data_IF_121595356057
#
_entry.id   IF_121595356057
#
_cell.length_a   1.000
_cell.length_b   1.000
_cell.length_c   1.000
_cell.angle_alpha   90.00
_cell.angle_beta   90.00
_cell.angle_gamma   90.00
#
_symmetry.space_group_name_H-M   'P 1'
#
loop_
_entity.id
_entity.type
_entity.pdbx_description
1 polymer ?
#
# COMPACT_ATOMS: atom_id res chain seq x y z
N UNK A 1 -13.59 25.65 5.23
CA UNK A 1 -12.14 24.95 4.63
C UNK A 1 -12.31 23.42 4.49
N UNK A 2 -12.50 22.97 3.18
CA UNK A 2 -12.19 21.68 2.89
C UNK A 2 -11.04 21.53 3.15
N UNK A 3 -11.28 20.40 3.79
CA UNK A 3 -9.42 19.55 4.33
C UNK A 3 -9.08 19.02 3.41
N UNK A 4 -7.80 19.58 2.53
CA UNK A 4 -7.29 18.66 1.23
C UNK A 4 -7.14 17.22 2.23
N UNK A 5 -7.20 15.91 1.59
CA UNK A 5 -6.80 14.64 1.65
C UNK A 5 -5.65 13.72 1.05
N UNK A 6 -4.65 13.76 1.69
CA UNK A 6 -3.75 13.47 0.85
C UNK A 6 -3.77 11.97 0.40
N UNK A 7 -3.51 11.86 -1.00
CA UNK A 7 -3.76 10.29 -1.51
C UNK A 7 -2.44 9.44 -1.84
N UNK A 8 -2.38 9.46 -0.74
CA UNK A 8 -1.59 8.22 0.45
C UNK A 8 -1.70 7.01 1.40
N UNK A 9 -1.06 6.43 1.01
CA UNK A 9 -0.90 4.94 1.96
C UNK A 9 -0.39 4.80 2.86
N UNK A 10 -0.96 4.92 4.13
CA UNK A 10 -0.37 5.16 5.51
C UNK A 10 -0.22 4.16 6.39
N UNK A 11 0.99 3.37 6.58
CA UNK A 11 0.86 2.31 7.77
C UNK A 11 1.42 2.42 9.28
N UNK A 12 -0.11 2.40 10.12
CA UNK A 12 0.14 2.55 11.67
C UNK A 12 -0.05 1.30 12.31
N UNK A 13 1.49 1.73 13.42
CA UNK A 13 1.82 0.16 13.79
C UNK A 13 1.59 0.74 15.39
N UNK A 14 1.04 0.08 16.52
CA UNK A 14 0.69 0.63 17.57
C UNK A 14 0.17 -0.39 18.06
N UNK A 15 0.39 -1.05 18.86
CA UNK A 15 0.24 -2.80 20.11
C UNK A 15 -1.05 -2.35 20.55
N UNK A 16 -0.98 -0.90 21.27
CA UNK A 16 -2.68 -0.65 22.19
C UNK A 16 -3.35 -0.24 21.49
N UNK A 17 -4.60 -1.02 21.66
CA UNK A 17 -6.20 -1.12 20.72
C UNK A 17 -6.27 0.17 20.54
N UNK A 18 -7.02 1.04 22.15
CA UNK A 18 -6.82 2.12 22.18
C UNK A 18 -6.66 3.20 21.60
N UNK A 19 -5.66 3.41 21.84
CA UNK A 19 -4.43 4.51 20.89
C UNK A 19 -4.50 4.32 19.24
N UNK A 20 -4.25 2.77 18.71
CA UNK A 20 -4.22 2.71 17.35
C UNK A 20 -6.06 3.01 17.02
N UNK A 21 -7.01 2.72 17.71
CA UNK A 21 -8.54 3.23 16.91
C UNK A 21 -8.45 4.93 17.20
N UNK A 22 -8.26 5.48 18.16
CA UNK A 22 -7.95 7.12 17.84
C UNK A 22 -7.36 7.52 16.84
N UNK A 23 -5.74 6.99 16.61
CA UNK A 23 -5.31 7.55 15.17
C UNK A 23 -5.57 7.08 14.33
N UNK A 24 -6.51 6.07 14.33
CA UNK A 24 -7.14 5.56 12.66
C UNK A 24 -8.32 6.21 12.80
N UNK A 25 -9.35 7.31 13.56
CA UNK A 25 -10.07 7.86 12.63
C UNK A 25 -9.06 8.97 12.49
N UNK A 26 -8.29 9.75 13.24
CA UNK A 26 -7.43 11.32 12.78
C UNK A 26 -6.86 10.75 11.73
N UNK A 27 -5.87 9.65 11.15
CA UNK A 27 -5.48 10.03 9.75
C UNK A 27 -6.83 9.14 8.81
N UNK A 28 -7.86 9.09 8.78
CA UNK A 28 -8.52 8.65 7.71
C UNK A 28 -9.24 9.67 7.31
N UNK A 29 -8.85 10.84 8.38
CA UNK A 29 -9.42 12.39 7.80
C UNK A 29 -8.83 13.25 6.97
N UNK A 30 -7.25 12.25 6.96
CA UNK A 30 -5.85 12.78 6.37
C UNK A 30 -5.88 12.65 4.83
N UNK A 31 -5.71 10.74 5.16
CA UNK A 31 -5.29 10.07 4.27
C UNK A 31 -6.25 8.80 3.38
N UNK A 32 -5.89 9.18 2.43
CA UNK A 32 -7.38 8.26 1.35
C UNK A 32 -7.28 6.78 1.83
N UNK A 33 -5.77 6.31 2.21
CA UNK A 33 -5.65 4.50 2.99
C UNK A 33 -5.22 4.73 4.32
N UNK A 34 -5.63 4.34 5.13
CA UNK A 34 -5.21 3.89 6.48
C UNK A 34 -4.85 2.24 6.56
N UNK A 35 -3.63 1.92 6.32
CA UNK A 35 -3.70 0.27 7.22
C UNK A 35 -3.08 0.07 8.21
N UNK A 36 -3.67 -0.66 9.34
CA UNK A 36 -3.79 -1.12 10.87
C UNK A 36 -2.42 -2.10 11.19
N UNK A 37 -1.75 -1.79 11.97
CA UNK A 37 -1.22 -3.04 12.26
C UNK A 37 -0.93 -3.40 13.77
N UNK A 38 -1.04 -4.18 14.82
CA UNK A 38 -0.84 -4.05 16.44
C UNK A 38 0.14 -4.80 16.79
N UNK A 39 1.25 -4.75 15.83
CA UNK A 39 2.50 -5.38 16.65
C UNK A 39 3.58 -5.48 15.53
N UNK A 40 4.94 -5.20 15.75
CA UNK A 40 6.10 -4.80 14.85
C UNK A 40 6.26 -6.11 13.54
N UNK A 41 5.93 -7.47 13.96
CA UNK A 41 5.17 -8.17 13.13
C UNK A 41 4.92 -8.31 11.76
N UNK A 42 3.38 -7.91 12.55
CA UNK A 42 2.17 -7.43 11.62
C UNK A 42 2.63 -5.87 10.97
N UNK A 43 3.28 -5.53 11.54
CA UNK A 43 3.64 -4.17 10.40
C UNK A 43 4.49 -4.65 9.27
N UNK A 44 5.43 -5.69 9.69
CA UNK A 44 6.25 -5.85 8.39
C UNK A 44 5.33 -6.57 7.24
N UNK A 45 4.88 -7.74 7.79
CA UNK A 45 3.60 -8.33 7.14
C UNK A 45 3.17 -7.50 5.84
N UNK A 46 2.53 -6.42 6.51
CA UNK A 46 1.53 -5.15 6.07
C UNK A 46 2.23 -4.51 5.01
N UNK A 47 3.68 -4.15 5.67
CA UNK A 47 5.02 -3.56 4.70
C UNK A 47 4.86 -3.93 3.45
N UNK A 48 5.40 -5.59 3.36
CA UNK A 48 5.76 -6.15 2.25
C UNK A 48 3.86 -6.19 1.71
N UNK A 49 3.11 -6.14 2.55
CA UNK A 49 1.92 -6.46 0.97
C UNK A 49 1.16 -5.72 0.41
N UNK A 50 1.40 -4.35 1.65
CA UNK A 50 0.78 -2.50 0.87
C UNK A 50 1.20 -1.97 0.29
N UNK A 51 2.29 -2.25 0.16
CA UNK A 51 3.82 -0.85 0.23
C UNK A 51 3.89 0.21 0.38
N UNK A 52 3.25 0.50 2.16
CA UNK A 52 2.88 2.06 2.24
C UNK A 52 3.77 3.13 1.51
N UNK A 53 3.23 4.38 1.62
CA UNK A 53 3.33 5.49 0.74
C UNK A 53 4.32 6.17 2.38
N UNK A 54 3.64 5.99 3.69
CA UNK A 54 4.68 6.37 5.08
C UNK A 54 4.03 5.59 5.90
N UNK A 55 5.19 4.96 6.93
CA UNK A 55 4.73 4.43 7.74
C UNK A 55 4.59 5.14 9.11
N UNK A 56 3.99 4.98 9.76
CA UNK A 56 4.23 6.12 11.42
C UNK A 56 3.85 4.24 12.34
N UNK A 57 4.72 4.62 13.37
CA UNK A 57 4.66 3.41 14.24
C UNK A 57 5.43 4.05 15.74
N UNK A 58 5.17 3.60 17.27
CA UNK A 58 5.46 3.41 18.23
C UNK A 58 6.92 2.48 17.62
N UNK A 59 7.84 3.04 18.68
CA UNK A 59 9.31 2.53 19.24
C UNK A 59 8.32 1.55 20.10
N UNK A 60 7.64 1.26 21.39
CA UNK A 60 7.35 0.28 21.94
C UNK A 60 6.67 -0.62 22.02
N UNK A 61 6.69 -1.83 21.60
CA UNK A 61 5.89 -2.91 21.25
C UNK A 61 6.65 -4.12 21.81
N UNK A 62 5.77 -4.90 21.57
CA UNK A 62 5.98 -6.26 22.85
C UNK A 62 6.49 -7.18 22.40
N UNK A 63 6.20 -7.01 21.26
CA UNK A 63 6.60 -8.96 20.28
C UNK A 63 7.92 -8.00 19.20
N UNK A 64 8.28 -6.92 18.83
CA UNK A 64 8.92 -6.33 18.06
C UNK A 64 9.25 -4.71 17.93
N UNK A 65 10.25 -4.29 18.41
CA UNK A 65 10.26 -2.65 18.37
C UNK A 65 9.86 -2.20 17.07
N UNK A 66 9.92 -0.85 17.07
CA UNK A 66 9.74 -0.29 15.93
C UNK A 66 10.46 0.13 15.06
N UNK A 67 11.86 0.22 16.11
CA UNK A 67 13.32 0.72 15.51
C UNK A 67 13.83 -1.15 14.77
N UNK A 68 13.87 -2.02 15.35
CA UNK A 68 14.21 -3.19 14.66
C UNK A 68 12.90 -3.47 13.42
N UNK A 69 11.73 -3.60 13.39
CA UNK A 69 10.80 -3.48 12.32
C UNK A 69 11.55 -2.56 11.38
N UNK A 70 11.28 -1.36 11.27
CA UNK A 70 12.36 -0.14 10.74
C UNK A 70 13.43 -1.03 9.95
N UNK A 71 14.39 -1.23 10.83
CA UNK A 71 15.77 -1.98 10.82
C UNK A 71 15.28 -3.53 9.48
N UNK A 72 14.68 -3.77 9.68
CA UNK A 72 14.29 -5.07 8.81
C UNK A 72 13.41 -4.59 7.93
N UNK A 73 12.84 -3.42 7.40
CA UNK A 73 12.06 -2.63 6.46
C UNK A 73 13.25 -1.97 5.73
N UNK A 74 13.99 -1.36 6.03
CA UNK A 74 15.97 -1.34 5.71
C UNK A 74 16.25 -1.93 4.53
N UNK A 75 16.82 -3.27 5.42
CA UNK A 75 17.26 -4.18 4.89
C UNK A 75 16.60 -5.10 3.66
N UNK A 76 15.45 -4.78 3.66
CA UNK A 76 14.77 -5.06 2.20
C UNK A 76 14.44 -3.95 0.92
N UNK A 77 15.64 -3.42 1.42
CA UNK A 77 16.14 -2.14 0.04
C UNK A 77 15.04 -1.15 0.45
N UNK A 78 14.03 -1.18 1.13
CA UNK A 78 12.76 -0.30 1.10
C UNK A 78 13.34 1.54 2.20
N UNK A 79 13.16 2.42 0.79
CA UNK A 79 13.16 3.87 1.13
C UNK A 79 12.23 4.85 1.68
N UNK A 80 11.17 3.96 2.15
CA UNK A 80 9.85 4.69 2.19
C UNK A 80 10.20 5.68 3.78
N UNK A 81 9.04 6.46 3.75
CA UNK A 81 9.55 7.63 4.92
C UNK A 81 8.64 7.30 6.19
N UNK A 82 9.51 7.17 7.02
CA UNK A 82 8.94 7.05 8.24
C UNK A 82 8.77 7.93 9.53
N UNK A 83 7.54 7.77 10.46
CA UNK A 83 7.33 8.94 11.21
C UNK A 83 7.38 7.73 12.75
N UNK A 84 8.13 8.16 13.74
CA UNK A 84 7.78 7.93 15.19
C UNK A 84 7.51 9.02 15.71
N UNK A 85 5.66 8.05 16.66
CA UNK A 85 5.66 8.48 17.46
C UNK A 85 5.28 7.78 18.64
N UNK A 86 6.39 8.17 19.97
CA UNK A 86 6.27 6.92 21.30
C UNK A 86 6.64 8.07 22.23
N UNK A 87 6.40 7.22 23.13
CA UNK A 87 6.62 7.95 24.96
C UNK A 87 7.78 8.19 25.02
N UNK A 88 8.90 7.22 24.48
CA UNK A 88 10.57 7.51 24.83
C UNK A 88 11.11 8.80 24.39
N UNK A 89 11.64 9.13 25.36
CA UNK A 89 12.79 11.00 25.19
C UNK A 89 14.51 10.44 25.31
N UNK A 90 14.23 9.22 25.41
CA UNK A 90 15.62 8.98 25.52
C UNK A 90 16.76 9.15 24.18
N UNK A 91 18.32 9.83 24.50
CA UNK A 91 18.75 10.27 23.43
C UNK A 91 19.82 9.19 22.48
N UNK A 92 19.37 7.78 23.13
CA UNK A 92 20.20 6.67 22.50
C UNK A 92 18.98 6.19 21.25
N UNK A 93 17.83 5.72 21.69
CA UNK A 93 16.67 5.72 20.44
C UNK A 93 16.71 6.77 19.61
N UNK A 94 16.93 8.06 19.76
CA UNK A 94 16.28 9.26 18.75
C UNK A 94 17.36 9.15 17.89
N UNK A 95 18.87 8.75 18.34
CA UNK A 95 20.20 8.83 17.46
C UNK A 95 20.01 7.49 16.44
N UNK A 96 19.07 6.55 17.14
CA UNK A 96 19.39 5.45 16.37
C UNK A 96 18.31 5.61 14.83
N UNK A 97 17.32 6.54 15.42
CA UNK A 97 16.36 6.70 14.60
C UNK A 97 16.98 7.67 13.34
N UNK A 98 17.92 8.58 13.51
CA UNK A 98 18.21 8.85 12.48
C UNK A 98 19.05 8.50 11.57
N UNK A 99 19.97 7.64 12.03
CA UNK A 99 20.77 6.67 10.95
C UNK A 99 19.70 5.63 10.32
N UNK A 100 18.39 5.25 10.69
CA UNK A 100 17.43 4.97 10.06
C UNK A 100 16.47 5.76 8.72
N UNK A 101 16.75 6.94 9.14
CA UNK A 101 16.11 8.02 7.74
C UNK A 101 14.60 8.49 8.41
N UNK A 102 14.68 8.00 9.34
CA UNK A 102 13.31 8.97 9.91
C UNK A 102 13.10 10.45 9.97
N UNK A 103 11.64 10.24 9.05
CA UNK A 103 11.65 12.03 8.45
C UNK A 103 11.33 12.82 9.76
N UNK A 104 10.83 12.22 10.51
CA UNK A 104 9.98 12.61 12.30
C UNK A 104 10.06 12.15 13.26
N UNK A 105 9.87 12.34 14.43
CA UNK A 105 9.82 12.18 15.62
C UNK A 105 9.05 12.58 16.36
N UNK A 106 7.48 11.99 16.78
CA UNK A 106 7.12 12.74 17.75
C UNK A 106 6.79 12.58 19.20
N UNK A 107 6.75 13.06 20.09
CA UNK A 107 6.81 12.68 21.82
C UNK A 107 5.18 12.44 22.13
N UNK A 108 4.84 11.11 22.32
CA UNK A 108 3.52 11.28 23.34
C UNK A 108 3.72 12.08 25.13
N UNK A 109 2.78 12.83 25.36
CA UNK A 109 1.65 13.02 25.04
C UNK A 109 1.46 13.96 23.06
N UNK A 110 0.49 13.51 22.24
CA UNK A 110 0.61 14.30 20.77
C UNK A 110 -0.48 15.01 21.13
N UNK A 111 -0.46 16.28 20.44
CA UNK A 111 -0.69 17.54 20.39
C UNK A 111 -1.44 17.54 18.78
N UNK A 112 -2.61 17.08 19.00
CA UNK A 112 -3.43 16.74 17.74
C UNK A 112 -3.22 17.61 16.59
N UNK A 113 -2.87 19.17 16.46
CA UNK A 113 -2.24 20.15 15.90
C UNK A 113 -1.15 19.68 15.42
N UNK A 114 0.12 20.19 16.17
CA UNK A 114 1.26 19.71 16.36
C UNK A 114 1.30 18.39 15.33
N UNK A 115 0.79 16.89 14.97
CA UNK A 115 1.15 16.17 14.90
C UNK A 115 0.67 16.44 13.13
N UNK A 116 -0.92 17.07 13.39
CA UNK A 116 -1.47 17.14 11.97
C UNK A 116 -0.65 18.10 11.26
N UNK A 117 -0.01 18.74 11.61
CA UNK A 117 1.22 20.09 10.88
C UNK A 117 2.72 19.15 10.53
N UNK A 118 3.08 18.41 10.99
CA UNK A 118 4.09 17.03 11.31
C UNK A 118 3.62 16.36 9.98
N UNK A 119 2.67 15.85 9.87
CA UNK A 119 2.18 15.14 8.86
C UNK A 119 1.55 15.65 7.62
N UNK A 120 1.37 17.03 7.73
CA UNK A 120 0.96 17.98 6.50
C UNK A 120 2.40 18.34 5.86
N UNK A 121 3.38 18.37 6.38
CA UNK A 121 5.02 18.44 6.03
C UNK A 121 5.94 17.17 5.15
N UNK A 122 5.72 16.15 5.93
CA UNK A 122 5.97 14.72 5.59
C UNK A 122 4.87 14.59 4.24
N UNK A 123 3.59 14.88 4.39
CA UNK A 123 2.81 14.20 3.45
C UNK A 123 3.51 15.20 1.84
N UNK A 124 3.61 16.68 2.15
CA UNK A 124 4.15 17.25 0.99
C UNK A 124 5.66 17.07 0.49
N UNK A 125 6.35 16.17 1.17
CA UNK A 125 7.48 16.23 0.92
C UNK A 125 7.43 14.92 0.41
N UNK A 126 6.76 13.31 0.32
CA UNK A 126 6.24 12.67 -0.28
C UNK A 126 5.80 13.23 -1.79
N UNK A 127 4.74 13.95 -1.44
CA UNK A 127 3.96 14.57 -2.77
C UNK A 127 4.63 15.31 -3.85
N UNK A 128 6.61 15.80 -4.14
CA UNK A 128 6.69 16.17 -4.66
C UNK A 128 6.68 15.85 -6.45
N UNK A 129 5.38 15.28 -6.40
CA UNK A 129 5.07 15.02 -8.06
C UNK A 129 3.78 15.64 -8.18
N UNK A 130 3.82 15.98 -10.13
CA UNK A 130 2.92 16.46 -10.83
C UNK A 130 1.96 15.54 -10.74
N UNK A 131 0.66 14.79 -10.09
CA UNK A 131 0.39 14.04 -10.41
C UNK A 131 -1.80 14.87 -11.12
N UNK A 132 -1.95 14.43 -11.88
CA UNK A 132 -3.32 14.59 -12.41
C UNK A 132 -4.42 14.66 -11.17
N UNK A 133 -3.83 13.73 -11.03
CA UNK A 133 -5.06 13.31 -9.50
C UNK A 133 -4.90 14.19 -8.08
N UNK A 134 -4.29 14.55 -8.18
CA UNK A 134 -3.75 15.29 -6.63
C UNK A 134 -5.10 16.35 -6.51
N UNK A 135 -6.05 16.36 -6.98
CA UNK A 135 -6.92 17.46 -6.98
C UNK A 135 -8.22 16.74 -6.80
N UNK A 136 -8.05 15.37 -7.17
CA UNK A 136 -9.48 14.98 -7.07
C UNK A 136 -10.20 14.63 -5.82
N UNK A 137 -11.76 14.99 -5.75
CA UNK A 137 -12.55 14.66 -4.78
C UNK A 137 -12.50 13.82 -4.27
N UNK A 138 -12.37 13.21 -2.66
CA UNK A 138 -12.77 11.88 -2.29
C UNK A 138 -13.57 10.90 -2.43
N UNK A 139 -14.85 11.41 -2.70
CA UNK A 139 -16.18 11.45 -3.16
C UNK A 139 -15.78 10.25 -4.99
N UNK A 140 -15.14 11.70 -5.78
CA UNK A 140 -14.92 10.78 -6.88
C UNK A 140 -14.22 10.02 -7.22
N UNK A 141 -12.75 9.98 -6.62
CA UNK A 141 -11.72 9.11 -6.30
C UNK A 141 -12.14 7.59 -5.82
N UNK A 142 -12.94 7.47 -5.20
CA UNK A 142 -14.02 6.26 -4.63
C UNK A 142 -14.78 5.87 -5.76
N UNK A 143 -15.95 6.51 -6.47
CA UNK A 143 -16.26 6.39 -7.74
C UNK A 143 -15.50 5.28 -8.71
N UNK A 144 -14.55 6.21 -8.84
CA UNK A 144 -13.41 5.68 -10.22
C UNK A 144 -12.87 4.25 -9.95
N UNK A 145 -11.93 4.09 -8.20
CA UNK A 145 -11.84 3.49 -7.84
C UNK A 145 -12.65 2.02 -7.70
N UNK A 146 -14.15 2.42 -7.56
CA UNK A 146 -14.82 1.10 -7.55
C UNK A 146 -15.38 0.95 -9.11
N UNK A 147 -15.36 1.85 -10.45
CA UNK A 147 -15.31 0.70 -11.52
C UNK A 147 -14.32 0.44 -12.16
N UNK A 148 -13.00 0.95 -11.60
CA UNK A 148 -11.72 0.06 -11.96
C UNK A 148 -11.88 -0.94 -11.44
N UNK A 149 -12.14 -1.42 -10.29
CA UNK A 149 -12.37 -3.06 -9.49
C UNK A 149 -13.06 -3.47 -10.17
N UNK A 150 -14.53 -2.68 -10.42
CA UNK A 150 -14.98 -4.20 -11.11
C UNK A 150 -14.91 -4.48 -12.64
N UNK A 151 -14.33 -3.20 -13.30
CA UNK A 151 -14.13 -3.39 -14.78
C UNK A 151 -12.89 -4.59 -14.63
N UNK A 152 -12.29 -4.61 -13.28
CA UNK A 152 -10.61 -4.96 -13.41
C UNK A 152 -10.63 -6.74 -13.34
N UNK A 153 -11.93 -7.03 -12.08
CA UNK A 153 -12.63 -8.36 -12.04
C UNK A 153 -13.45 -8.68 -12.88
N UNK A 154 -13.94 -7.83 -13.84
CA UNK A 154 -14.34 -8.61 -15.06
C UNK A 154 -13.64 -9.02 -16.28
N UNK A 155 -12.54 -8.51 -16.73
CA UNK A 155 -11.42 -8.49 -17.36
C UNK A 155 -10.19 -10.13 -16.86
N UNK A 156 -10.38 -10.14 -16.01
CA UNK A 156 -10.12 -10.91 -15.25
C UNK A 156 -10.95 -12.91 -15.38
N UNK A 157 -11.77 -11.96 -15.56
CA UNK A 157 -13.25 -13.69 -15.45
C UNK A 157 -13.56 -13.96 -17.08
N UNK A 158 -13.07 -12.70 -17.87
CA UNK A 158 -13.06 -12.80 -19.16
C UNK A 158 -12.00 -14.02 -19.84
N UNK A 159 -10.85 -13.46 -18.96
CA UNK A 159 -9.25 -14.04 -19.73
C UNK A 159 -9.03 -14.99 -19.32
N UNK A 160 -9.41 -15.43 -17.91
CA UNK A 160 -8.94 -16.87 -17.20
C UNK A 160 -9.97 -17.91 -17.11
N UNK A 161 -11.15 -17.37 -17.19
CA UNK A 161 -12.84 -18.61 -16.97
C UNK A 161 -12.84 -17.88 -15.42
N UNK A 162 -11.80 -17.22 -14.40
CA UNK A 162 -12.74 -17.95 -13.34
C UNK A 162 -12.13 -15.87 -12.95
N UNK A 163 -13.29 -15.37 -12.37
CA UNK A 163 -12.90 -13.99 -11.11
C UNK A 163 -12.28 -14.00 -10.17
N UNK A 164 -11.99 -13.25 -9.71
CA UNK A 164 -11.38 -13.02 -8.22
C UNK A 164 -12.19 -13.20 -7.21
N UNK A 165 -11.97 -13.41 -5.98
CA UNK A 165 -13.06 -13.57 -4.60
C UNK A 165 -12.76 -12.26 -4.31
N UNK A 166 -11.31 -11.49 -4.27
CA UNK A 166 -11.95 -10.34 -4.13
C UNK A 166 -10.45 -9.76 -4.97
N UNK A 167 -10.80 -7.72 -5.62
CA UNK A 167 -10.10 -7.15 -5.99
C UNK A 167 -10.51 -6.24 -5.02
N UNK A 168 -9.12 -5.23 -5.48
CA UNK A 168 -8.85 -3.84 -4.80
C UNK A 168 -8.27 -2.66 -5.68
N UNK A 169 -8.27 -1.62 -5.53
CA UNK A 169 -7.65 -0.84 -6.51
C UNK A 169 -7.39 0.66 -6.00
N UNK A 170 -6.49 1.03 -5.80
CA UNK A 170 -5.74 2.17 -5.00
C UNK A 170 -5.10 3.10 -6.40
N UNK A 171 -5.79 4.76 -6.43
CA UNK A 171 -5.50 5.53 -6.83
C UNK A 171 -4.52 6.46 -6.02
N UNK A 172 -2.74 6.29 -6.42
CA UNK A 172 -2.23 6.86 -6.06
C UNK A 172 -2.06 8.35 -6.81
N UNK A 173 -0.94 9.31 -6.05
CA UNK A 173 -0.59 10.46 -6.99
C UNK A 173 0.37 10.11 -8.25
N UNK A 174 1.28 9.12 -8.24
CA UNK A 174 1.79 8.72 -9.32
C UNK A 174 1.53 7.22 -9.61
N UNK A 175 0.79 6.78 -9.47
CA UNK A 175 0.44 5.48 -9.64
C UNK A 175 -0.98 5.09 -9.97
N UNK A 176 -1.16 4.09 -10.26
CA UNK A 176 -2.44 2.73 -10.08
C UNK A 176 -2.09 1.76 -9.68
N UNK A 177 -2.68 0.77 -8.63
CA UNK A 177 -2.67 -0.46 -8.16
C UNK A 177 -3.45 -1.14 -8.12
N UNK A 178 -3.58 -2.61 -9.12
CA UNK A 178 -4.95 -3.43 -8.99
C UNK A 178 -4.32 -4.67 -8.24
N UNK A 179 -5.02 -4.94 -7.31
CA UNK A 179 -4.53 -6.52 -6.42
C UNK A 179 -5.74 -7.44 -6.68
N UNK A 180 -5.79 -8.28 -7.08
CA UNK A 180 -6.75 -10.00 -7.55
C UNK A 180 -6.49 -10.53 -6.50
N UNK A 181 -7.42 -11.39 -5.27
CA UNK A 181 -7.43 -12.39 -5.03
C UNK A 181 -8.17 -13.80 -5.37
N UNK A 182 -7.73 -14.84 -4.82
CA UNK A 182 -8.49 -16.17 -5.16
C UNK A 182 -8.80 -16.25 -6.33
N UNK A 183 -7.95 -16.12 -7.37
CA UNK A 183 -7.24 -16.31 -8.70
C UNK A 183 -7.14 -17.20 -9.58
N UNK A 184 -6.46 -18.59 -8.16
CA UNK A 184 -6.06 -19.61 -9.32
C UNK A 184 -7.72 -20.34 -9.84
N UNK A 185 -7.12 -20.63 -11.44
CA UNK A 185 -8.23 -21.48 -11.76
C UNK A 185 -8.05 -23.18 -10.93
N UNK A 186 -8.90 -23.87 -11.66
CA UNK A 186 -9.00 -25.11 -10.77
C UNK A 186 -8.07 -26.08 -11.43
N UNK A 187 -7.67 -25.92 -12.63
CA UNK A 187 -6.41 -26.39 -12.92
C UNK A 187 -5.24 -26.06 -12.23
N UNK A 188 -4.89 -24.61 -12.09
CA UNK A 188 -3.81 -24.23 -11.47
C UNK A 188 -3.56 -24.54 -10.26
N UNK A 189 -4.79 -25.22 -9.24
CA UNK A 189 -5.05 -25.18 -8.52
C UNK A 189 -4.27 -26.89 -8.00
N UNK A 190 -5.23 -27.41 -9.28
CA UNK A 190 -4.48 -28.82 -9.28
C UNK A 190 -3.22 -29.18 -9.36
N UNK A 191 -2.61 -28.46 -10.15
CA UNK A 191 -0.85 -28.29 -10.49
C UNK A 191 -0.35 -27.90 -9.41
N UNK A 192 -1.09 -26.89 -8.68
CA UNK A 192 0.34 -26.53 -7.33
C UNK A 192 -0.06 -27.68 -5.99
N UNK A 193 -0.92 -28.57 -6.40
CA UNK A 193 -1.33 -29.97 -5.60
C UNK A 193 -0.34 -30.54 -5.36
N UNK A 194 1.31 -31.19 -6.50
CA UNK A 194 1.34 -31.71 -7.33
C UNK A 194 3.13 -30.93 -6.27
N UNK A 195 3.85 -31.66 -5.68
CA UNK A 195 5.24 -30.81 -5.64
C UNK A 195 5.96 -30.76 -6.74
N UNK A 196 6.69 -29.51 -7.15
CA UNK A 196 7.50 -29.09 -8.18
C UNK A 196 6.76 -28.51 -9.19
N UNK A 197 5.54 -28.41 -9.38
CA UNK A 197 4.89 -27.60 -10.61
C UNK A 197 4.65 -26.42 -10.51
N UNK A 198 4.83 -25.63 -9.19
CA UNK A 198 4.89 -23.98 -8.86
C UNK A 198 5.38 -23.33 -9.64
N UNK A 199 6.74 -23.36 -10.15
CA UNK A 199 7.34 -23.03 -11.30
C UNK A 199 6.65 -22.96 -12.83
N UNK A 200 6.05 -24.10 -12.92
CA UNK A 200 4.81 -24.41 -13.88
C UNK A 200 3.76 -23.38 -13.74
N UNK A 201 3.08 -23.20 -12.81
CA UNK A 201 2.41 -22.19 -12.25
C UNK A 201 2.62 -20.81 -12.52
N UNK A 202 3.84 -20.21 -11.97
CA UNK A 202 4.31 -19.31 -11.84
C UNK A 202 4.87 -18.62 -13.20
N UNK A 203 5.26 -19.59 -14.03
CA UNK A 203 5.58 -19.41 -15.59
C UNK A 203 4.04 -19.11 -16.48
N UNK A 204 3.27 -19.61 -16.24
CA UNK A 204 2.14 -19.57 -16.69
C UNK A 204 1.49 -18.06 -16.20
N UNK A 205 1.47 -17.79 -15.00
CA UNK A 205 1.19 -16.45 -14.66
C UNK A 205 1.14 -15.42 -14.94
N UNK A 206 3.11 -15.08 -15.46
CA UNK A 206 3.92 -14.40 -16.36
C UNK A 206 3.28 -14.41 -17.48
N UNK A 207 2.80 -15.06 -18.33
CA UNK A 207 2.60 -15.02 -19.84
C UNK A 207 1.41 -14.29 -20.05
N UNK A 208 0.34 -14.58 -18.94
CA UNK A 208 -0.95 -14.55 -18.43
C UNK A 208 -1.25 -13.07 -18.44
N UNK A 209 -0.06 -12.77 -17.44
CA UNK A 209 -0.22 -11.05 -17.11
C UNK A 209 0.74 -10.10 -18.31
N UNK A 210 1.17 -11.45 -18.93
CA UNK A 210 1.54 -10.16 -20.65
C UNK A 210 0.85 -10.22 -21.54
N UNK A 211 -0.08 -10.66 -21.46
CA UNK A 211 -1.22 -11.38 -22.51
C UNK A 211 -2.30 -10.50 -22.44
N UNK A 212 -2.88 -10.19 -20.86
CA UNK A 212 -3.64 -8.98 -20.72
C UNK A 212 -3.39 -7.66 -20.53
N UNK A 213 -1.99 -7.14 -20.64
CA UNK A 213 -1.68 -6.12 -20.17
C UNK A 213 -1.92 -4.80 -21.26
N UNK A 214 -2.77 -5.17 -22.28
CA UNK A 214 -3.13 -3.98 -23.45
C UNK A 214 -4.22 -3.39 -23.42
N UNK A 215 -5.20 -4.56 -22.82
CA UNK A 215 -6.54 -5.01 -22.22
C UNK A 215 -6.47 -3.97 -20.69
N UNK A 216 -5.25 -4.27 -19.91
CA UNK A 216 -5.60 -3.67 -18.66
C UNK A 216 -5.64 -2.05 -18.98
N UNK A 217 -3.86 -1.40 -19.60
CA UNK A 217 -4.02 -0.56 -20.19
C UNK A 217 -4.90 0.45 -20.92
N UNK A 218 -5.27 -0.19 -21.59
CA UNK A 218 -6.96 -0.05 -22.09
C UNK A 218 -8.04 0.82 -21.60
N UNK A 219 -8.35 -0.30 -20.42
CA UNK A 219 -9.43 0.10 -19.36
C UNK A 219 -9.03 1.18 -18.32
N UNK A 220 -7.91 1.20 -17.95
CA UNK A 220 -7.25 2.10 -17.09
C UNK A 220 -7.24 3.20 -17.70
N UNK A 221 -6.98 3.50 -19.23
CA UNK A 221 -7.08 5.18 -20.16
C UNK A 221 -8.20 5.53 -20.44
N UNK A 222 -9.57 4.74 -20.42
CA UNK A 222 -11.04 4.75 -20.83
C UNK A 222 -11.35 5.26 -19.49
N UNK A 223 -10.77 4.87 -18.62
CA UNK A 223 -11.80 5.33 -17.13
C UNK A 223 -11.07 6.70 -16.82
N UNK A 224 -9.73 6.79 -16.58
CA UNK A 224 -8.82 7.32 -15.85
C UNK A 224 -8.88 8.91 -17.16
N UNK A 225 -8.86 8.65 -18.14
CA UNK A 225 -8.67 9.92 -19.52
C UNK A 225 -6.92 10.10 -19.23
N UNK A 226 -6.60 8.97 -18.77
CA UNK A 226 -4.61 9.30 -18.81
C UNK A 226 -4.32 8.18 -19.67
N UNK A 227 -3.29 7.99 -20.41
CA UNK A 227 -2.08 6.84 -20.08
C UNK A 227 -1.52 6.53 -18.92
N UNK A 228 -1.61 4.81 -18.97
CA UNK A 228 -1.28 4.49 -18.00
C UNK A 228 -0.32 3.26 -18.68
N UNK A 229 1.19 3.23 -17.83
CA UNK A 229 2.07 1.74 -18.54
C UNK A 229 2.57 1.28 -17.23
N UNK A 230 2.36 -0.25 -17.64
CA UNK A 230 2.02 -1.51 -16.85
C UNK A 230 3.95 -1.19 -16.52
N UNK A 231 4.10 -1.07 -14.99
CA UNK A 231 5.41 -0.69 -14.56
C UNK A 231 5.83 -1.92 -13.56
N UNK A 232 4.90 -2.83 -12.94
CA UNK A 232 5.39 -4.04 -12.55
C UNK A 232 4.08 -5.24 -12.75
N UNK A 233 3.77 -6.30 -12.51
CA UNK A 233 3.15 -7.20 -12.30
C UNK A 233 3.50 -8.38 -11.34
N UNK A 234 3.08 -8.73 -10.47
CA UNK A 234 3.36 -9.84 -9.41
C UNK A 234 2.79 -10.94 -9.57
N UNK A 235 3.09 -12.27 -9.00
CA UNK A 235 1.44 -13.42 -8.79
C UNK A 235 2.61 -14.46 -7.70
N UNK A 236 2.10 -14.20 -6.34
CA UNK A 236 1.77 -14.82 -5.09
C UNK A 236 1.60 -16.33 -5.53
N UNK A 237 2.18 -17.28 -5.31
CA UNK A 237 1.32 -18.68 -5.93
C UNK A 237 0.81 -19.18 -4.28
N UNK A 238 1.45 -18.57 -3.16
CA UNK A 238 0.88 -18.81 -1.63
C UNK A 238 -0.32 -18.48 -1.67
N UNK A 239 -0.83 -17.43 -1.84
CA UNK A 239 -1.77 -16.41 -1.81
C UNK A 239 -3.02 -16.78 -2.74
N UNK A 240 -2.58 -16.68 -4.28
CA UNK A 240 -3.78 -16.90 -5.20
C UNK A 240 -3.71 -15.34 -5.68
N UNK A 241 -2.78 -14.94 -5.43
CA UNK A 241 -2.98 -13.28 -5.48
C UNK A 241 -2.20 -12.52 -6.55
N UNK A 242 -2.32 -11.85 -7.18
CA UNK A 242 -1.87 -10.72 -8.19
C UNK A 242 -1.60 -9.55 -8.03
N UNK A 243 -0.56 -8.90 -8.23
CA UNK A 243 -0.60 -7.42 -8.19
C UNK A 243 -0.23 -6.60 -9.77
N UNK A 244 -0.42 -5.54 -9.80
CA UNK A 244 -0.10 -4.70 -11.12
C UNK A 244 0.02 -3.48 -10.29
N UNK A 245 1.18 -2.74 -11.60
CA UNK A 245 1.25 -1.30 -10.60
C UNK A 245 1.45 -0.68 -12.14
N UNK A 246 0.70 0.56 -12.57
CA UNK A 246 0.78 1.16 -13.41
C UNK A 246 1.20 2.54 -12.86
N UNK A 247 2.07 3.15 -13.89
CA UNK A 247 2.62 4.37 -13.70
C UNK A 247 1.95 5.40 -15.04
N UNK A 248 1.96 6.66 -14.73
CA UNK A 248 1.48 7.69 -15.57
C UNK A 248 2.51 7.22 -16.91
N UNK A 249 2.34 7.41 -18.17
CA UNK A 249 2.99 7.96 -19.02
C UNK A 249 2.71 8.82 -20.14
N UNK A 250 3.65 9.72 -20.60
CA UNK A 250 3.82 10.92 -21.16
C UNK A 250 3.57 10.75 -22.19
#
# INVERSE_FOLDING_TARGET
>A
MERETFNLKILYVEDEAETRREMEKFLKRKFSRVILAASGREGLDKYAQYKPDLIIADLIMEDMSGIEMVERIRGMGADCPVMIVSALEDTRSILRTVDLGIVKYVIKPVNTEDLSAALDRVAEKIYSGKSPFLKMDIARKKEIETELRSGFAALLKKASGKGPRNADVFIGDDRVELSAEGILTPMEETLLSVPGNRVIVEQNRKLFQSAIRSELEGMLAAILSSRMALASARFDSAGGREEYVFKYSD
#
